data_IF_299259323551
#
_entry.id   IF_299259323551
#
_cell.length_a   1.000
_cell.length_b   1.000
_cell.length_c   1.000
_cell.angle_alpha   90.00
_cell.angle_beta   90.00
_cell.angle_gamma   90.00
#
_symmetry.space_group_name_H-M   'P 1'
#
loop_
_entity.id
_entity.type
_entity.pdbx_description
1 polymer ?
#
# COMPACT_ATOMS: atom_id res chain seq x y z
N UNK A 1 -18.24 14.25 6.79
CA UNK A 1 -18.23 12.51 7.76
C UNK A 1 -17.89 11.82 6.92
N UNK A 2 -18.61 11.37 5.98
CA UNK A 2 -18.79 9.98 4.80
C UNK A 2 -17.07 10.37 4.43
N UNK A 3 -17.20 11.41 3.71
CA UNK A 3 -15.83 11.37 2.98
C UNK A 3 -14.57 10.76 3.89
N UNK A 4 -14.17 11.59 4.91
CA UNK A 4 -13.61 11.55 5.86
C UNK A 4 -13.12 9.88 6.73
N UNK A 5 -14.39 9.12 7.03
CA UNK A 5 -14.38 7.67 7.28
C UNK A 5 -14.09 6.92 6.19
N UNK A 6 -14.57 6.80 4.68
CA UNK A 6 -14.25 6.34 3.65
C UNK A 6 -11.84 6.36 3.51
N UNK A 7 -11.46 7.87 3.96
CA UNK A 7 -10.22 7.95 3.50
C UNK A 7 -9.19 7.29 4.40
N UNK A 8 -10.24 7.66 6.02
CA UNK A 8 -9.29 6.87 7.26
C UNK A 8 -9.08 5.05 7.09
N UNK A 9 -10.71 4.93 6.46
CA UNK A 9 -10.21 3.11 6.28
C UNK A 9 -9.56 2.83 5.10
N UNK A 10 -9.30 3.64 3.71
CA UNK A 10 -8.46 3.36 2.63
C UNK A 10 -6.85 3.89 3.32
N UNK A 11 -6.83 4.44 4.48
CA UNK A 11 -5.41 5.04 4.38
C UNK A 11 -5.08 3.87 5.56
N UNK A 12 -6.26 2.91 6.33
CA UNK A 12 -5.67 1.49 7.22
C UNK A 12 -5.53 0.68 6.87
N UNK A 13 -5.38 0.85 5.17
CA UNK A 13 -4.98 -0.33 4.45
C UNK A 13 -3.29 -0.64 4.49
N UNK A 14 -3.15 -1.92 4.90
CA UNK A 14 -1.52 -2.01 5.09
C UNK A 14 -1.00 -1.98 3.71
N UNK A 15 -0.93 -0.36 2.79
CA UNK A 15 -0.70 -0.05 1.57
C UNK A 15 1.01 0.81 2.06
N UNK A 16 2.18 -0.07 1.63
CA UNK A 16 3.28 0.65 2.16
C UNK A 16 3.37 2.08 1.41
N UNK A 17 2.53 2.76 1.50
CA UNK A 17 2.56 4.77 0.72
C UNK A 17 1.47 5.24 1.44
N UNK A 18 0.49 4.87 2.68
CA UNK A 18 -0.38 5.33 3.36
C UNK A 18 -0.42 5.17 4.88
N UNK A 19 -0.84 6.26 5.36
CA UNK A 19 -0.66 6.04 6.84
C UNK A 19 -0.92 5.35 8.06
N UNK A 20 -1.76 4.53 7.37
CA UNK A 20 -1.61 3.27 8.10
C UNK A 20 -0.86 2.01 7.66
N UNK A 21 0.09 2.24 6.65
CA UNK A 21 1.36 1.10 6.16
C UNK A 21 2.11 1.47 7.16
N UNK A 22 2.39 2.59 7.66
CA UNK A 22 3.42 3.26 8.14
C UNK A 22 3.19 2.86 9.94
N UNK A 23 2.14 3.11 10.44
CA UNK A 23 1.67 2.54 11.38
C UNK A 23 1.65 1.36 12.01
N UNK A 24 1.37 0.11 10.71
CA UNK A 24 1.54 -1.61 10.60
C UNK A 24 2.76 -1.49 11.15
N UNK A 25 3.96 -0.91 10.63
CA UNK A 25 5.50 -1.10 10.48
C UNK A 25 5.91 -0.58 12.01
N UNK A 26 5.82 0.51 12.65
CA UNK A 26 5.61 0.54 14.03
C UNK A 26 4.82 -0.27 15.08
N UNK A 27 3.47 -0.34 14.57
CA UNK A 27 3.17 -1.28 15.49
C UNK A 27 4.03 -2.96 15.75
N UNK A 28 4.37 -3.26 14.56
CA UNK A 28 5.37 -4.36 14.14
C UNK A 28 6.60 -3.95 14.85
N UNK A 29 7.07 -2.97 15.06
CA UNK A 29 8.34 -2.57 15.67
C UNK A 29 8.12 -2.58 17.26
N UNK A 30 7.14 -1.85 17.41
CA UNK A 30 6.39 -2.22 19.30
C UNK A 30 6.48 -3.67 19.48
N UNK A 31 5.54 -4.28 18.61
CA UNK A 31 5.25 -5.76 18.94
C UNK A 31 6.39 -6.52 18.98
N UNK A 32 8.08 -6.56 18.10
CA UNK A 32 9.29 -7.24 17.95
C UNK A 32 10.24 -6.48 19.29
N UNK A 33 9.85 -5.55 19.91
CA UNK A 33 10.70 -4.43 20.58
C UNK A 33 12.21 -4.03 20.27
N UNK A 34 11.70 -4.20 18.32
CA UNK A 34 13.04 -4.06 17.66
C UNK A 34 13.12 -3.29 16.62
N UNK A 35 13.63 -2.41 16.17
CA UNK A 35 13.56 -1.54 15.53
C UNK A 35 14.24 -2.30 14.19
N UNK A 36 13.32 -2.12 13.08
CA UNK A 36 13.27 -2.86 11.76
C UNK A 36 14.66 -2.03 11.34
N UNK A 37 15.65 -2.40 10.75
CA UNK A 37 16.51 -1.96 10.20
C UNK A 37 15.93 -1.47 8.93
N UNK A 38 16.57 -0.01 8.84
CA UNK A 38 16.52 0.90 7.84
C UNK A 38 16.17 0.18 6.25
N UNK A 39 17.32 -0.13 5.96
CA UNK A 39 17.31 -1.31 4.72
C UNK A 39 16.11 -1.99 4.73
N UNK A 40 15.69 -2.84 5.42
CA UNK A 40 14.54 -3.28 5.83
C UNK A 40 13.15 -2.72 5.40
N UNK A 41 12.72 -1.66 5.93
CA UNK A 41 11.65 -0.72 5.86
C UNK A 41 11.97 -0.36 4.19
N UNK A 42 12.90 0.34 4.07
CA UNK A 42 12.88 0.98 2.36
C UNK A 42 12.48 -0.09 1.28
N UNK A 43 13.23 -1.52 1.24
CA UNK A 43 12.98 -2.52 1.00
C UNK A 43 11.26 -3.54 0.96
N UNK A 44 10.91 -3.12 1.89
CA UNK A 44 9.48 -3.46 1.80
C UNK A 44 8.39 -2.50 1.73
N UNK A 45 9.16 -1.19 1.52
CA UNK A 45 7.82 -0.23 1.05
C UNK A 45 8.13 0.25 -0.64
N UNK A 46 9.75 -0.34 -0.60
CA UNK A 46 10.09 -0.24 -2.56
C UNK A 46 9.25 -2.00 -3.16
N UNK A 47 8.98 -3.02 -2.83
CA UNK A 47 8.80 -3.95 -3.10
C UNK A 47 7.18 -3.74 -3.12
N UNK A 48 6.68 -3.60 -1.95
CA UNK A 48 5.00 -2.71 -1.60
C UNK A 48 4.77 -2.17 -3.06
N UNK A 49 5.33 -0.90 -3.14
CA UNK A 49 5.79 0.42 -4.39
C UNK A 49 5.23 -0.70 -5.56
N UNK A 50 6.31 -1.39 -6.12
CA UNK A 50 6.60 -1.73 -7.14
C UNK A 50 5.26 -3.27 -7.19
N UNK A 51 4.76 -3.47 -6.51
CA UNK A 51 4.04 -4.65 -6.73
C UNK A 51 2.49 -3.51 -7.02
N UNK A 52 2.48 -2.40 -6.23
CA UNK A 52 1.40 -1.64 -6.15
C UNK A 52 1.10 -1.48 -7.64
N UNK A 53 2.28 -0.80 -8.31
CA UNK A 53 1.97 -0.50 -9.49
C UNK A 53 1.91 -1.53 -10.74
N UNK A 54 2.27 -2.82 -10.36
CA UNK A 54 2.31 -3.36 -11.14
C UNK A 54 0.60 -4.03 -11.49
N UNK A 55 0.15 -4.18 -10.26
CA UNK A 55 -1.49 -3.84 -10.24
C UNK A 55 -2.22 -3.05 -10.95
N UNK A 56 -2.00 -1.74 -10.47
CA UNK A 56 -2.29 -0.49 -11.16
C UNK A 56 -2.05 -0.61 -12.91
N UNK A 57 -0.77 -0.85 -13.40
CA UNK A 57 -0.44 -1.26 -14.46
C UNK A 57 -1.84 -2.67 -15.30
N UNK A 58 -1.67 -3.36 -14.30
CA UNK A 58 -2.60 -4.79 -14.70
C UNK A 58 -3.69 -4.39 -15.21
N UNK A 59 -4.46 -3.95 -13.87
CA UNK A 59 -5.90 -3.13 -14.31
C UNK A 59 -6.23 -2.52 -15.04
N UNK A 60 -5.50 -1.41 -15.23
CA UNK A 60 -5.42 -0.59 -16.39
C UNK A 60 -5.23 -1.50 -17.99
N UNK A 61 -4.85 -2.19 -17.95
CA UNK A 61 -4.82 -2.93 -19.33
C UNK A 61 -5.58 -3.68 -19.35
N UNK A 62 -6.62 -4.23 -18.15
CA UNK A 62 -7.18 -4.82 -18.68
C UNK A 62 -8.74 -4.10 -18.50
N UNK A 63 -8.61 -2.97 -18.15
CA UNK A 63 -10.26 -2.32 -18.10
C UNK A 63 -9.70 -1.76 -19.38
N UNK A 64 -8.84 -0.93 -20.42
CA UNK A 64 -8.55 -1.03 -21.74
C UNK A 64 -8.79 -1.77 -22.52
N UNK A 65 -8.51 -3.13 -22.44
CA UNK A 65 -8.63 -4.39 -23.10
C UNK A 65 -10.20 -4.75 -23.31
N UNK A 66 -11.27 -4.47 -22.04
CA UNK A 66 -12.46 -4.38 -21.97
C UNK A 66 -13.49 -3.10 -22.34
N UNK A 67 -12.35 -1.77 -22.68
CA UNK A 67 -13.03 -0.84 -23.16
C UNK A 67 -12.87 -1.01 -24.55
N UNK A 68 -11.93 -1.62 -24.91
CA UNK A 68 -11.76 -1.62 -26.34
C UNK A 68 -13.23 -2.46 -27.40
N UNK A 69 -14.35 -1.62 -27.92
CA UNK A 69 -15.50 -2.83 -28.53
C UNK A 69 -14.66 -3.47 -29.64
N UNK A 70 -14.49 -4.91 -29.76
CA UNK A 70 -14.50 -5.30 -30.75
C UNK A 70 -15.64 -5.87 -31.33
#
# INVERSE_FOLDING_TARGET
>A
AVVSLNLAVFNLLPIPILDGGVMLVLLVEMAMQRELNQAVKEMVFKLGFVFLMAIVVFVLYNDIAKMLPG
#
